data_IF_410380764065
#
_entry.id   IF_410380764065
#
_cell.length_a   1.000
_cell.length_b   1.000
_cell.length_c   1.000
_cell.angle_alpha   90.00
_cell.angle_beta   90.00
_cell.angle_gamma   90.00
#
_symmetry.space_group_name_H-M   'P 1'
#
loop_
_entity.id
_entity.type
_entity.pdbx_description
1 polymer ?
#
# COMPACT_ATOMS: atom_id res chain seq x y z
N UNK A 1 -4.92 5.19 -22.38
CA UNK A 1 -4.91 6.87 -22.13
C UNK A 1 -3.82 7.44 -23.08
N UNK A 2 -2.22 7.55 -22.43
CA UNK A 2 -0.82 7.86 -22.32
C UNK A 2 -0.40 7.62 -23.49
N UNK A 3 -0.43 6.34 -24.15
CA UNK A 3 -0.14 5.85 -25.39
C UNK A 3 -0.64 6.74 -26.52
N UNK A 4 -1.87 7.26 -26.77
CA UNK A 4 -1.98 8.11 -27.62
C UNK A 4 -1.99 9.84 -27.67
N UNK A 5 -2.46 10.13 -26.23
CA UNK A 5 -2.22 11.35 -25.56
C UNK A 5 -1.30 11.86 -25.54
N UNK A 6 -0.41 12.84 -25.51
CA UNK A 6 0.87 13.51 -25.08
C UNK A 6 0.53 13.68 -23.74
N UNK A 7 1.04 13.04 -22.69
CA UNK A 7 1.57 13.40 -20.98
C UNK A 7 2.32 14.55 -21.22
N UNK A 8 2.81 14.96 -20.09
CA UNK A 8 4.20 15.97 -19.61
C UNK A 8 5.25 14.88 -19.43
N UNK A 9 5.93 15.55 -19.92
CA UNK A 9 7.49 15.08 -20.23
C UNK A 9 7.59 14.40 -18.61
N UNK A 10 7.68 15.70 -17.58
CA UNK A 10 7.81 14.89 -16.01
C UNK A 10 6.44 15.55 -15.42
N UNK A 11 5.48 14.53 -14.90
CA UNK A 11 4.71 14.97 -14.12
C UNK A 11 4.47 15.45 -12.88
N UNK A 12 5.48 15.50 -12.38
CA UNK A 12 5.54 16.78 -11.07
C UNK A 12 5.99 18.13 -11.85
N UNK A 13 4.71 18.78 -11.81
CA UNK A 13 4.49 20.24 -12.54
C UNK A 13 5.31 21.09 -11.33
N UNK A 14 4.85 21.16 -10.09
CA UNK A 14 5.47 22.55 -9.42
C UNK A 14 6.89 21.94 -9.17
N UNK A 15 7.63 20.84 -8.82
CA UNK A 15 9.19 20.47 -8.99
C UNK A 15 9.27 20.71 -10.37
N UNK A 16 9.25 20.37 -11.16
CA UNK A 16 9.77 20.76 -13.08
C UNK A 16 9.68 22.44 -12.87
N UNK A 17 8.77 23.02 -12.52
CA UNK A 17 8.94 24.90 -12.64
C UNK A 17 9.51 25.31 -11.79
N UNK A 18 9.82 24.38 -10.76
CA UNK A 18 10.51 25.29 -9.71
C UNK A 18 12.36 24.84 -10.20
N UNK A 19 12.65 23.98 -10.92
CA UNK A 19 14.16 24.16 -11.41
C UNK A 19 14.24 24.42 -12.87
N UNK A 20 13.09 24.76 -13.48
CA UNK A 20 13.11 25.18 -15.17
C UNK A 20 13.43 26.74 -14.72
N UNK A 21 13.92 27.40 -14.10
CA UNK A 21 14.93 28.68 -13.72
C UNK A 21 16.27 28.52 -13.94
N UNK A 22 16.84 27.27 -13.53
CA UNK A 22 18.10 27.17 -13.45
C UNK A 22 18.57 26.44 -14.51
N UNK A 23 18.04 25.59 -15.43
CA UNK A 23 17.83 24.45 -16.34
C UNK A 23 17.22 24.78 -17.51
N UNK A 24 16.92 25.50 -17.80
CA UNK A 24 15.77 26.26 -19.25
C UNK A 24 16.33 25.51 -20.85
N UNK A 25 17.40 25.78 -20.91
CA UNK A 25 17.88 25.59 -22.36
C UNK A 25 18.18 23.87 -22.31
N UNK A 26 18.65 23.09 -21.38
CA UNK A 26 18.63 21.78 -21.18
C UNK A 26 17.01 21.09 -21.31
N UNK A 27 16.19 22.01 -20.20
CA UNK A 27 15.24 21.13 -20.06
C UNK A 27 14.11 21.50 -21.60
N UNK A 28 14.53 22.55 -22.31
CA UNK A 28 13.55 22.95 -23.77
C UNK A 28 13.96 22.00 -24.88
N UNK A 29 15.64 21.82 -25.06
CA UNK A 29 15.71 20.49 -25.59
C UNK A 29 15.92 19.13 -25.41
N UNK A 30 15.41 19.09 -24.14
CA UNK A 30 14.56 18.07 -24.22
C UNK A 30 13.25 17.47 -24.33
N UNK A 31 12.61 18.64 -24.13
CA UNK A 31 11.02 19.11 -24.68
C UNK A 31 11.16 18.31 -26.04
N UNK A 32 11.50 19.09 -26.88
CA UNK A 32 11.53 19.18 -28.01
C UNK A 32 12.07 17.19 -28.33
N UNK A 33 12.85 16.60 -28.07
CA UNK A 33 13.14 14.94 -28.31
C UNK A 33 12.82 14.74 -27.57
N UNK A 34 11.70 14.85 -26.63
CA UNK A 34 10.19 14.25 -26.10
C UNK A 34 9.43 14.18 -27.06
N UNK A 35 9.00 14.94 -27.44
CA UNK A 35 7.92 15.52 -28.49
C UNK A 35 8.00 14.45 -29.74
N UNK A 36 9.36 14.58 -30.20
CA UNK A 36 9.39 13.74 -31.19
C UNK A 36 9.35 12.23 -31.17
N UNK A 37 9.89 11.81 -30.20
CA UNK A 37 9.88 10.47 -29.58
C UNK A 37 8.55 10.03 -29.48
N UNK A 38 7.70 10.86 -28.84
CA UNK A 38 6.28 10.44 -28.48
C UNK A 38 5.41 10.68 -29.95
N UNK A 39 5.66 11.43 -30.72
CA UNK A 39 4.80 11.36 -32.25
C UNK A 39 5.30 10.17 -32.68
N UNK A 40 6.47 9.36 -33.03
CA UNK A 40 6.71 8.36 -33.34
C UNK A 40 6.36 6.74 -32.61
N UNK A 41 6.26 6.90 -31.38
CA UNK A 41 5.56 5.93 -30.40
C UNK A 41 4.10 6.07 -31.04
N UNK A 42 3.30 7.17 -31.08
CA UNK A 42 1.92 6.63 -31.51
C UNK A 42 1.69 6.39 -33.14
N UNK A 43 3.02 7.03 -33.94
CA UNK A 43 2.85 6.24 -35.01
C UNK A 43 2.82 4.57 -34.62
N UNK A 44 3.76 3.78 -34.08
CA UNK A 44 4.21 3.17 -33.78
C UNK A 44 2.88 1.89 -33.32
N UNK A 45 2.50 2.75 -32.05
CA UNK A 45 0.84 1.68 -31.54
C UNK A 45 0.18 1.59 -32.27
N UNK A 46 -0.05 2.83 -33.49
CA UNK A 46 -0.91 2.58 -34.76
C UNK A 46 -1.14 1.89 -35.13
N UNK A 47 0.17 1.55 -35.70
CA UNK A 47 1.01 0.29 -36.57
C UNK A 47 0.19 -1.07 -36.11
N UNK A 48 1.23 -1.09 -34.76
CA UNK A 48 0.88 -2.24 -34.16
C UNK A 48 -0.85 -2.79 -34.05
N UNK A 49 -1.45 -1.50 -33.79
CA UNK A 49 -3.04 -1.75 -33.71
C UNK A 49 -3.57 -2.42 -34.87
N UNK A 50 -3.01 -2.04 -36.08
CA UNK A 50 -3.00 -2.63 -37.20
C UNK A 50 -2.82 -3.39 -37.87
N UNK A 51 -1.72 -4.39 -37.14
CA UNK A 51 -1.02 -5.46 -37.39
C UNK A 51 -2.01 -6.44 -37.01
N UNK A 52 -2.03 -6.10 -35.37
CA UNK A 52 -3.25 -7.02 -34.94
C UNK A 52 -4.70 -7.57 -35.59
N UNK A 53 -4.67 -6.60 -35.99
CA UNK A 53 -6.25 -7.00 -37.34
C UNK A 53 -5.55 -7.61 -38.35
N UNK A 54 -4.19 -7.89 -38.67
CA UNK A 54 -4.02 -8.88 -39.83
C UNK A 54 -3.91 -10.25 -38.88
N UNK A 55 -3.47 -10.84 -40.21
CA UNK A 55 -3.19 -12.49 -39.55
C UNK A 55 -1.39 -12.85 -39.74
N UNK A 56 -0.88 -11.85 -39.83
CA UNK A 56 0.25 -12.56 -39.85
C UNK A 56 1.42 -12.27 -38.20
N UNK A 57 1.80 -13.32 -37.26
CA UNK A 57 2.32 -12.91 -36.62
C UNK A 57 3.48 -12.42 -36.54
N UNK A 58 4.50 -12.10 -37.80
CA UNK A 58 5.35 -11.83 -38.26
C UNK A 58 5.55 -10.22 -38.05
N UNK A 59 4.37 -9.36 -38.94
CA UNK A 59 3.76 -8.48 -38.69
C UNK A 59 3.69 -7.75 -37.60
N UNK A 60 2.80 -8.34 -36.73
CA UNK A 60 2.72 -7.86 -35.38
C UNK A 60 3.66 -7.80 -34.57
N UNK A 61 4.94 -8.65 -34.71
CA UNK A 61 6.21 -8.97 -33.63
C UNK A 61 6.97 -8.05 -34.03
N UNK A 62 6.99 -7.65 -35.57
CA UNK A 62 7.88 -6.19 -35.93
C UNK A 62 7.09 -5.19 -34.78
N UNK A 63 5.93 -4.53 -35.39
CA UNK A 63 5.03 -3.48 -34.60
C UNK A 63 5.58 -3.45 -33.02
N UNK A 64 5.59 -4.73 -32.85
CA UNK A 64 5.60 -4.65 -31.06
C UNK A 64 6.96 -4.43 -30.84
N UNK A 65 8.31 -4.72 -31.49
CA UNK A 65 9.22 -4.11 -31.21
C UNK A 65 9.78 -2.75 -31.32
N UNK A 66 9.02 -2.34 -32.52
CA UNK A 66 8.99 -0.69 -32.81
C UNK A 66 8.14 -0.26 -31.41
N UNK A 67 7.17 -0.73 -30.65
CA UNK A 67 6.64 0.07 -29.54
C UNK A 67 7.31 0.08 -28.47
N UNK A 68 8.20 -0.78 -28.77
CA UNK A 68 9.15 -1.24 -27.14
C UNK A 68 10.31 -0.36 -27.33
N UNK A 69 10.63 -0.33 -28.86
CA UNK A 69 11.92 1.18 -28.42
C UNK A 69 11.54 2.32 -28.77
N UNK A 70 10.45 2.29 -29.14
CA UNK A 70 9.83 4.09 -28.73
C UNK A 70 9.55 4.56 -27.47
N UNK A 71 9.21 3.19 -26.54
CA UNK A 71 9.02 3.08 -25.13
C UNK A 71 10.56 3.43 -24.29
N UNK A 72 11.43 2.71 -24.45
CA UNK A 72 12.70 2.52 -24.19
C UNK A 72 13.15 4.17 -24.38
N UNK A 73 13.44 4.64 -25.48
CA UNK A 73 13.75 6.11 -25.99
C UNK A 73 13.10 7.06 -24.80
N UNK A 74 11.67 6.97 -25.12
CA UNK A 74 11.06 7.89 -23.61
C UNK A 74 11.17 7.66 -22.41
N UNK A 75 11.71 6.47 -21.93
CA UNK A 75 11.87 6.09 -20.43
C UNK A 75 13.30 6.50 -20.39
N UNK A 76 14.30 7.08 -21.45
CA UNK A 76 15.98 7.43 -21.49
C UNK A 76 15.84 8.91 -21.34
N UNK A 77 14.83 9.52 -22.11
CA UNK A 77 14.94 10.74 -22.16
C UNK A 77 13.80 11.28 -20.53
N UNK A 78 12.98 10.40 -20.02
CA UNK A 78 12.24 10.65 -19.00
C UNK A 78 13.53 10.46 -17.55
N UNK A 79 14.21 9.73 -17.64
CA UNK A 79 15.87 9.58 -17.28
C UNK A 79 16.71 10.54 -17.25
N UNK A 80 16.91 11.34 -18.39
CA UNK A 80 18.08 12.24 -19.18
C UNK A 80 17.41 13.58 -17.62
N UNK A 81 15.94 13.57 -17.90
CA UNK A 81 14.84 15.08 -17.16
C UNK A 81 15.19 14.73 -15.90
N UNK A 82 14.90 13.78 -14.93
CA UNK A 82 15.14 13.24 -13.38
C UNK A 82 17.01 14.04 -12.87
N UNK A 83 17.30 13.57 -14.01
CA UNK A 83 18.68 14.01 -13.52
C UNK A 83 19.27 14.90 -13.90
N UNK A 84 18.70 16.06 -15.07
CA UNK A 84 18.71 17.11 -15.01
C UNK A 84 18.25 18.58 -14.20
N UNK A 85 17.10 18.24 -13.42
CA UNK A 85 16.04 18.60 -12.35
C UNK A 85 17.10 18.42 -11.19
N UNK A 86 17.52 17.18 -11.05
CA UNK A 86 18.07 16.86 -9.79
C UNK A 86 19.59 17.86 -9.26
N UNK A 87 20.24 17.87 -10.45
CA UNK A 87 21.36 18.73 -10.46
C UNK A 87 20.87 20.54 -11.06
N UNK A 88 20.08 20.85 -10.85
CA UNK A 88 19.24 22.23 -10.34
C UNK A 88 18.98 22.36 -9.22
N UNK A 89 18.84 21.26 -8.39
CA UNK A 89 18.06 21.44 -7.15
C UNK A 89 18.19 19.91 -6.57
N UNK A 90 19.54 19.49 -5.51
CA UNK A 90 19.37 18.38 -5.31
C UNK A 90 18.75 17.82 -4.04
N UNK A 91 17.34 18.48 -3.67
CA UNK A 91 16.52 18.30 -2.29
C UNK A 91 15.23 18.25 -3.04
N UNK A 92 14.64 18.05 -4.90
CA UNK A 92 13.90 17.55 -5.61
C UNK A 92 13.26 16.44 -5.61
N UNK A 93 12.29 16.28 -4.93
CA UNK A 93 11.60 14.86 -5.37
C UNK A 93 11.35 14.51 -6.88
N UNK A 94 12.13 13.38 -7.26
CA UNK A 94 12.18 12.91 -8.71
C UNK A 94 11.39 12.02 -8.89
N UNK A 95 10.73 11.39 -7.91
CA UNK A 95 8.88 10.82 -7.55
C UNK A 95 8.31 11.80 -8.52
N UNK A 96 7.49 11.08 -9.67
CA UNK A 96 6.41 11.93 -10.21
C UNK A 96 5.25 10.79 -10.42
N UNK A 97 5.86 9.44 -10.04
CA UNK A 97 4.49 7.93 -10.07
C UNK A 97 3.18 8.88 -9.51
N UNK A 98 3.20 9.37 -8.89
CA UNK A 98 2.16 9.65 -7.85
C UNK A 98 1.09 11.31 -8.70
N UNK A 99 2.01 11.94 -9.50
CA UNK A 99 1.25 12.46 -9.81
C UNK A 99 0.67 12.37 -11.25
N UNK A 100 0.84 11.26 -12.25
CA UNK A 100 0.46 10.58 -13.54
C UNK A 100 -1.47 10.50 -13.08
N UNK A 101 -1.26 9.80 -12.08
CA UNK A 101 -3.08 10.20 -11.74
C UNK A 101 -3.56 11.24 -11.95
N UNK A 102 -2.82 12.22 -10.74
CA UNK A 102 -3.71 13.62 -10.60
C UNK A 102 -3.53 14.25 -11.85
N UNK A 103 -2.45 14.15 -12.90
CA UNK A 103 -2.50 15.09 -14.25
C UNK A 103 -3.49 14.71 -14.59
N UNK A 104 -3.88 13.71 -15.37
CA UNK A 104 -4.75 12.75 -15.83
C UNK A 104 -5.86 13.20 -15.39
N UNK A 105 -6.39 13.75 -13.94
CA UNK A 105 -7.88 13.67 -13.42
C UNK A 105 -8.05 15.23 -13.55
N UNK A 106 -6.86 16.24 -13.49
CA UNK A 106 -6.98 17.58 -13.69
C UNK A 106 -6.94 18.38 -14.90
N UNK A 107 -6.34 17.57 -16.26
CA UNK A 107 -6.00 18.12 -17.07
C UNK A 107 -7.35 17.88 -18.31
N UNK A 108 -7.80 16.34 -17.90
CA UNK A 108 -8.80 15.43 -18.97
C UNK A 108 -9.74 15.05 -18.28
N UNK A 109 -10.22 15.60 -17.00
CA UNK A 109 -11.39 15.68 -16.88
C UNK A 109 -12.29 16.72 -16.91
N UNK A 110 -13.71 16.51 -17.43
CA UNK A 110 -14.72 18.09 -17.02
C UNK A 110 -15.01 18.46 -16.07
N UNK A 111 -14.73 19.82 -15.65
CA UNK A 111 -14.91 20.68 -15.03
C UNK A 111 -16.43 20.20 -14.04
N UNK A 112 -16.43 19.37 -12.77
CA UNK A 112 -17.16 19.15 -12.21
C UNK A 112 -17.27 17.71 -11.68
N UNK A 113 -16.79 16.60 -12.70
CA UNK A 113 -16.09 15.40 -12.59
C UNK A 113 -15.05 15.51 -11.97
N UNK A 114 -14.16 16.47 -11.55
CA UNK A 114 -12.71 16.64 -11.17
C UNK A 114 -13.23 16.50 -9.31
N UNK A 115 -14.46 17.71 -9.43
CA UNK A 115 -14.82 18.38 -7.97
C UNK A 115 -15.63 17.05 -7.46
N UNK A 116 -16.34 15.71 -8.33
CA UNK A 116 -16.82 14.87 -7.70
C UNK A 116 -15.89 13.42 -7.39
N UNK A 117 -14.76 13.54 -8.59
CA UNK A 117 -14.05 12.45 -8.05
C UNK A 117 -13.34 12.49 -6.55
N UNK A 118 -12.44 13.97 -6.59
CA UNK A 118 -12.24 14.82 -5.10
C UNK A 118 -13.29 13.94 -3.74
N UNK A 119 -14.31 14.72 -4.06
CA UNK A 119 -15.22 14.40 -3.36
C UNK A 119 -15.99 12.82 -2.84
N UNK A 120 -15.50 11.86 -3.46
CA UNK A 120 -15.74 10.56 -3.69
C UNK A 120 -14.57 10.29 -2.69
N UNK A 121 -12.97 10.50 -3.40
CA UNK A 121 -12.16 10.02 -2.70
C UNK A 121 -11.90 10.52 -1.04
N UNK A 122 -12.33 11.80 -0.81
CA UNK A 122 -12.47 12.43 0.63
C UNK A 122 -13.78 11.49 1.51
N UNK A 123 -14.71 11.22 0.89
CA UNK A 123 -15.63 10.16 1.49
C UNK A 123 -15.46 8.91 1.78
N UNK A 124 -14.79 8.20 0.59
CA UNK A 124 -13.94 6.93 0.85
C UNK A 124 -13.07 7.01 2.28
N UNK A 125 -12.31 7.65 1.94
CA UNK A 125 -11.23 7.81 2.98
C UNK A 125 -11.85 8.58 4.27
N UNK A 126 -12.63 9.28 4.87
CA UNK A 126 -13.48 9.65 6.09
C UNK A 126 -13.89 8.28 5.80
N UNK A 127 -15.08 7.75 5.74
CA UNK A 127 -15.64 6.10 6.18
C UNK A 127 -14.49 5.61 6.42
N UNK A 128 -13.55 5.55 5.86
CA UNK A 128 -12.28 4.41 6.37
C UNK A 128 -11.75 4.63 7.34
N UNK A 129 -11.12 6.17 7.85
CA UNK A 129 -10.76 6.42 9.22
C UNK A 129 -11.68 6.57 10.42
N UNK A 130 -12.93 6.75 10.00
CA UNK A 130 -14.18 6.76 10.49
C UNK A 130 -14.09 5.39 11.55
N UNK A 131 -14.38 4.53 10.67
CA UNK A 131 -14.73 3.23 11.33
C UNK A 131 -13.27 2.31 12.02
N UNK A 132 -12.06 2.80 11.50
CA UNK A 132 -11.07 2.77 12.40
C UNK A 132 -11.05 3.03 13.70
N UNK A 133 -10.97 4.39 13.66
CA UNK A 133 -10.65 5.03 14.86
C UNK A 133 -12.22 4.70 15.79
N UNK A 134 -12.96 4.43 15.43
CA UNK A 134 -13.79 4.12 16.25
C UNK A 134 -13.72 2.53 16.64
N UNK A 135 -13.39 1.88 15.89
CA UNK A 135 -13.36 0.50 16.03
C UNK A 135 -12.22 0.52 17.29
N UNK A 136 -10.94 1.25 16.97
CA UNK A 136 -9.52 1.39 17.78
C UNK A 136 -9.85 2.22 19.28
N UNK A 137 -11.37 3.04 19.49
CA UNK A 137 -11.54 3.62 20.64
C UNK A 137 -12.50 2.92 21.73
N UNK A 138 -13.81 1.82 20.74
CA UNK A 138 -14.41 1.04 21.39
C UNK A 138 -13.49 -0.60 22.09
N UNK A 139 -12.89 -1.05 21.30
CA UNK A 139 -11.59 -1.90 21.64
C UNK A 139 -10.71 -1.74 22.42
N UNK A 140 -10.58 -0.21 22.74
CA UNK A 140 -9.49 0.14 24.19
C UNK A 140 -10.44 -0.15 25.08
N UNK A 141 -11.81 0.59 25.25
CA UNK A 141 -12.65 0.57 26.03
C UNK A 141 -13.35 -0.53 26.52
N UNK A 142 -13.71 -1.44 25.57
CA UNK A 142 -14.09 -2.90 25.82
C UNK A 142 -13.01 -3.88 26.64
N UNK A 143 -11.84 -3.89 25.78
CA UNK A 143 -10.58 -4.76 26.21
C UNK A 143 -9.74 -4.47 27.25
N UNK A 144 -9.76 -2.89 27.84
CA UNK A 144 -8.89 -2.83 28.62
C UNK A 144 -9.24 -2.21 29.06
N UNK A 145 -10.06 -0.63 29.23
CA UNK A 145 -10.69 0.22 30.06
C UNK A 145 -11.92 -0.37 31.33
N UNK A 146 -12.60 -0.92 30.95
CA UNK A 146 -13.81 -1.79 31.21
C UNK A 146 -12.92 -3.08 32.06
N UNK A 147 -12.73 -3.85 32.09
CA UNK A 147 -12.14 -4.69 32.59
C UNK A 147 -11.02 -4.62 33.70
N UNK A 148 -10.16 -3.59 33.02
CA UNK A 148 -8.67 -3.73 33.95
C UNK A 148 -8.70 -2.24 35.03
N UNK A 149 -9.29 -0.81 34.35
CA UNK A 149 -9.47 -0.05 34.90
C UNK A 149 -10.51 0.53 36.10
N UNK A 150 -11.75 0.28 35.09
CA UNK A 150 -13.35 0.32 35.81
C UNK A 150 -14.20 -0.36 35.50
N UNK A 151 -14.56 -1.32 36.31
CA UNK A 151 -15.21 -2.74 35.64
C UNK A 151 -16.44 -2.55 35.89
N UNK A 152 -16.86 -1.19 36.82
CA UNK A 152 -18.22 -0.91 37.78
C UNK A 152 -18.72 0.17 37.39
N UNK A 153 -18.24 1.17 35.96
CA UNK A 153 -18.78 2.23 35.53
C UNK A 153 -19.90 2.70 34.92
N UNK A 154 -20.82 3.74 35.25
CA UNK A 154 -21.70 3.55 33.86
C UNK A 154 -21.41 3.53 32.64
N UNK A 155 -22.89 2.94 32.00
CA UNK A 155 -22.68 3.25 30.44
C UNK A 155 -22.01 4.69 29.82
N UNK A 156 -22.75 5.71 30.05
CA UNK A 156 -22.81 7.08 30.02
C UNK A 156 -21.25 7.27 30.15
N UNK A 157 -20.50 6.73 31.16
CA UNK A 157 -19.16 6.86 31.42
C UNK A 157 -18.38 6.43 30.44
N UNK A 158 -18.88 4.87 30.47
CA UNK A 158 -17.83 4.27 28.65
C UNK A 158 -18.16 4.87 27.38
N UNK A 159 -19.28 5.26 27.44
CA UNK A 159 -19.71 5.88 26.28
C UNK A 159 -18.32 7.51 25.90
N UNK A 160 -18.70 8.52 27.11
CA UNK A 160 -17.54 9.49 27.25
C UNK A 160 -16.20 8.91 27.36
N UNK A 161 -15.91 7.87 27.34
CA UNK A 161 -14.65 7.28 27.68
C UNK A 161 -14.33 6.92 25.91
N UNK A 162 -15.12 6.20 25.63
CA UNK A 162 -14.59 5.86 23.96
C UNK A 162 -14.97 6.69 23.43
N UNK A 163 -15.27 7.75 23.64
CA UNK A 163 -15.33 9.04 22.72
C UNK A 163 -14.24 9.75 22.45
N UNK A 164 -13.50 9.79 24.22
CA UNK A 164 -12.15 10.25 24.40
C UNK A 164 -11.32 9.22 23.73
N UNK A 165 -11.21 8.45 23.86
CA UNK A 165 -9.63 7.43 23.15
C UNK A 165 -10.49 7.48 21.56
N UNK A 166 -11.26 7.62 20.69
CA UNK A 166 -11.34 7.47 19.36
C UNK A 166 -10.50 9.03 18.90
N UNK A 167 -10.85 9.92 19.77
CA UNK A 167 -10.23 11.50 20.06
C UNK A 167 -8.59 11.18 20.10
N UNK A 168 -8.21 10.19 20.88
CA UNK A 168 -6.47 10.14 21.27
C UNK A 168 -6.18 9.26 20.16
N UNK A 169 -6.51 7.82 19.52
CA UNK A 169 -6.33 7.77 18.65
C UNK A 169 -6.11 8.79 17.34
N UNK A 170 -6.94 9.49 17.56
CA UNK A 170 -7.14 10.42 15.84
C UNK A 170 -5.36 11.29 16.05
N UNK A 171 -5.66 11.83 17.10
CA UNK A 171 -4.28 12.62 17.77
C UNK A 171 -3.03 11.51 17.34
N UNK A 172 -2.71 10.41 17.57
CA UNK A 172 -1.80 9.66 17.17
C UNK A 172 -1.94 9.32 16.05
N UNK A 173 -2.75 9.42 15.20
CA UNK A 173 -2.64 9.06 13.56
C UNK A 173 -2.38 10.41 13.08
N UNK A 174 -3.02 11.78 13.37
CA UNK A 174 -2.36 12.56 12.92
C UNK A 174 -0.58 12.85 13.42
N UNK A 175 -0.33 12.79 14.40
CA UNK A 175 1.38 12.14 14.65
C UNK A 175 1.99 11.50 13.34
N UNK A 176 1.33 10.19 13.15
CA UNK A 176 2.01 9.32 12.45
C UNK A 176 2.57 9.98 11.17
N UNK A 177 0.80 10.52 10.32
CA UNK A 177 1.20 11.21 9.38
C UNK A 177 2.00 12.26 9.20
N UNK A 178 2.49 12.88 9.91
CA UNK A 178 3.25 14.08 10.04
C UNK A 178 4.94 13.29 9.61
N UNK A 179 4.78 12.51 10.34
CA UNK A 179 5.98 11.73 10.00
C UNK A 179 6.10 10.51 9.17
N UNK A 180 5.20 10.20 8.65
CA UNK A 180 5.25 9.17 7.53
C UNK A 180 6.25 9.55 5.84
N UNK A 181 6.54 10.77 6.02
CA UNK A 181 7.39 10.97 4.71
C UNK A 181 8.77 10.36 4.79
N UNK A 182 8.91 9.47 5.82
CA UNK A 182 10.04 8.67 5.60
C UNK A 182 9.96 7.06 5.05
N UNK A 183 8.95 7.27 4.25
CA UNK A 183 8.77 5.70 4.08
C UNK A 183 8.47 6.09 2.53
N UNK A 184 9.52 5.19 1.96
CA UNK A 184 9.42 5.27 0.31
C UNK A 184 8.14 4.99 -0.50
N UNK A 185 7.74 3.53 -0.10
CA UNK A 185 6.40 3.01 -0.71
C UNK A 185 5.34 3.03 0.86
N UNK A 186 4.37 3.61 1.16
CA UNK A 186 3.24 3.32 2.16
C UNK A 186 2.22 2.08 1.98
N UNK A 187 2.36 1.92 0.59
CA UNK A 187 1.43 0.59 0.38
C UNK A 187 2.53 -0.71 0.93
N UNK A 188 3.62 -0.36 0.54
CA UNK A 188 4.21 -1.81 0.97
C UNK A 188 4.78 -1.69 2.39
N UNK A 189 5.02 -0.84 3.08
CA UNK A 189 5.23 -0.34 4.26
C UNK A 189 4.13 -1.43 5.02
N UNK A 190 2.84 -0.82 5.02
CA UNK A 190 1.32 -1.34 5.43
C UNK A 190 1.06 -2.82 5.26
N UNK A 191 1.62 -3.27 3.79
CA UNK A 191 1.63 -4.80 3.63
C UNK A 191 2.53 -5.51 4.68
N UNK A 192 3.73 -5.47 4.23
CA UNK A 192 4.77 -5.70 5.24
C UNK A 192 4.06 -6.07 6.92
N UNK A 193 4.11 -4.77 7.46
CA UNK A 193 3.57 -4.31 8.92
C UNK A 193 2.50 -5.69 9.11
N UNK A 194 1.26 -5.72 8.01
CA UNK A 194 0.29 -6.49 8.25
C UNK A 194 0.57 -7.92 7.89
N UNK A 195 1.96 -8.08 7.03
CA UNK A 195 1.89 -9.10 7.04
C UNK A 195 2.77 -9.98 8.33
N UNK A 196 3.16 -9.38 8.87
CA UNK A 196 4.05 -9.76 10.18
C UNK A 196 3.10 -10.48 11.24
N UNK A 197 2.04 -9.43 11.21
CA UNK A 197 0.76 -9.35 12.63
C UNK A 197 0.00 -10.33 11.99
N UNK A 198 -1.01 -10.61 10.76
CA UNK A 198 -1.87 -10.98 10.26
C UNK A 198 -1.88 -12.42 10.70
N UNK A 199 -0.89 -13.10 10.19
CA UNK A 199 -0.32 -14.46 9.66
C UNK A 199 -0.95 -15.03 11.15
N UNK A 200 -0.52 -14.87 12.21
CA UNK A 200 -0.76 -15.41 13.67
C UNK A 200 -1.87 -14.76 14.42
N UNK A 201 -2.63 -13.89 13.95
CA UNK A 201 -3.96 -13.56 14.42
C UNK A 201 -4.91 -14.10 13.43
N UNK A 202 -4.74 -14.73 12.11
CA UNK A 202 -5.75 -15.82 11.41
C UNK A 202 -5.97 -16.84 11.97
N UNK A 203 -4.14 -17.21 12.23
CA UNK A 203 -3.71 -18.33 12.95
C UNK A 203 -5.10 -19.00 14.26
N UNK A 204 -5.14 -17.54 15.14
CA UNK A 204 -5.84 -17.74 16.14
C UNK A 204 -7.33 -18.34 15.78
N UNK A 205 -7.65 -17.71 15.23
CA UNK A 205 -9.03 -17.38 14.72
C UNK A 205 -9.74 -18.82 13.80
N UNK A 206 -8.77 -19.59 13.17
CA UNK A 206 -8.46 -21.04 12.45
C UNK A 206 -8.55 -21.56 13.73
N UNK A 207 -7.49 -22.11 14.85
CA UNK A 207 -7.67 -22.46 15.69
C UNK A 207 -8.96 -22.58 16.55
N UNK A 208 -9.54 -21.48 16.83
CA UNK A 208 -11.28 -21.07 17.85
C UNK A 208 -11.76 -21.98 16.88
N UNK A 209 -11.94 -21.89 15.60
CA UNK A 209 -13.47 -21.98 15.20
C UNK A 209 -12.78 -23.77 14.43
N UNK A 210 -11.71 -24.25 14.23
CA UNK A 210 -11.52 -25.20 13.52
C UNK A 210 -10.84 -26.49 14.44
N UNK A 211 -10.09 -25.69 15.33
CA UNK A 211 -9.61 -26.98 16.24
C UNK A 211 -10.05 -26.64 17.30
N UNK A 212 -11.51 -27.62 17.58
CA UNK A 212 -12.32 -27.17 18.72
C UNK A 212 -11.96 -28.47 19.96
N UNK A 213 -10.71 -29.14 19.75
CA UNK A 213 -9.90 -29.75 20.64
C UNK A 213 -9.21 -28.53 21.46
N UNK A 214 -8.07 -27.89 20.91
CA UNK A 214 -7.44 -26.89 21.42
C UNK A 214 -8.40 -25.88 22.54
N UNK A 215 -7.29 -25.49 23.50
CA UNK A 215 -7.92 -24.75 24.88
C UNK A 215 -6.71 -23.30 24.59
N UNK A 216 -8.03 -22.37 24.94
CA UNK A 216 -7.41 -20.85 24.59
C UNK A 216 -5.82 -20.62 25.30
N UNK A 217 -5.38 -21.53 26.48
CA UNK A 217 -4.27 -21.19 27.02
C UNK A 217 -2.88 -21.89 25.89
N UNK A 218 -3.19 -23.23 25.19
CA UNK A 218 -2.42 -23.77 24.53
C UNK A 218 -2.43 -22.58 22.70
N UNK A 219 -3.60 -22.39 22.38
CA UNK A 219 -3.52 -20.94 21.51
C UNK A 219 -3.03 -19.81 22.24
N UNK A 220 -3.35 -19.88 23.20
CA UNK A 220 -2.10 -18.51 23.32
C UNK A 220 -1.39 -18.59 23.58
N UNK A 221 -0.37 -19.79 23.97
CA UNK A 221 1.61 -19.92 23.98
C UNK A 221 2.09 -20.07 22.52
N UNK A 222 1.29 -21.00 22.08
CA UNK A 222 1.33 -21.10 20.68
C UNK A 222 1.35 -19.65 19.63
N UNK A 223 0.61 -18.80 19.70
CA UNK A 223 0.17 -17.33 19.20
C UNK A 223 1.51 -16.39 19.46
N UNK A 224 2.30 -16.54 20.91
CA UNK A 224 3.54 -15.90 21.33
C UNK A 224 4.61 -16.06 20.13
N UNK A 225 4.77 -18.04 20.43
CA UNK A 225 5.77 -18.73 19.96
C UNK A 225 5.76 -18.61 18.63
N UNK A 226 4.67 -18.53 17.82
CA UNK A 226 4.32 -18.29 16.08
C UNK A 226 4.68 -16.89 16.16
N UNK A 227 3.80 -15.77 16.62
CA UNK A 227 4.91 -14.34 16.94
C UNK A 227 6.28 -14.46 16.83
N UNK A 228 6.85 -14.62 17.47
CA UNK A 228 8.28 -14.89 18.12
C UNK A 228 9.28 -15.12 16.62
N UNK A 229 8.71 -16.42 16.11
CA UNK A 229 9.72 -17.12 14.73
C UNK A 229 9.31 -16.40 13.84
N UNK A 230 7.97 -15.50 13.41
CA UNK A 230 7.80 -14.83 12.17
C UNK A 230 8.27 -13.70 12.42
N UNK A 231 8.75 -13.26 13.55
CA UNK A 231 9.82 -11.90 13.39
C UNK A 231 11.20 -12.12 13.54
N UNK A 232 11.69 -13.09 13.79
CA UNK A 232 12.99 -13.95 13.72
C UNK A 232 13.26 -14.47 12.02
N UNK A 233 12.11 -14.84 11.93
CA UNK A 233 11.99 -15.33 10.25
C UNK A 233 12.17 -13.68 9.04
N UNK A 234 11.41 -12.60 9.89
CA UNK A 234 11.69 -11.39 8.94
C UNK A 234 12.66 -10.54 8.82
N UNK A 235 13.56 -11.31 10.02
CA UNK A 235 14.95 -10.25 10.02
C UNK A 235 16.11 -10.91 9.87
N UNK A 236 16.40 -12.68 9.58
CA UNK A 236 16.81 -13.33 9.29
C UNK A 236 16.97 -13.67 7.29
N UNK A 237 15.49 -13.80 7.22
CA UNK A 237 15.35 -14.74 5.77
C UNK A 237 15.00 -13.78 4.50
N UNK A 238 15.31 -13.51 3.74
CA UNK A 238 14.47 -12.58 2.39
C UNK A 238 14.09 -13.40 1.54
N UNK A 239 12.85 -13.99 2.46
CA UNK A 239 11.34 -14.52 2.07
C UNK A 239 10.37 -13.36 1.43
N UNK A 240 9.79 -13.20 0.81
CA UNK A 240 8.59 -12.22 -0.07
C UNK A 240 7.61 -12.53 1.53
N UNK A 241 6.83 -10.91 1.63
CA UNK A 241 6.54 -10.34 2.62
C UNK A 241 4.93 -11.07 3.23
N UNK A 242 4.48 -11.80 1.58
CA UNK A 242 3.59 -12.45 1.95
C UNK A 242 3.54 -13.37 2.26
N UNK A 243 4.44 -14.18 2.42
CA UNK A 243 4.57 -15.60 3.08
C UNK A 243 4.65 -15.96 4.82
N UNK A 244 4.76 -14.80 5.18
CA UNK A 244 4.60 -14.39 7.25
C UNK A 244 3.50 -14.79 7.14
N UNK A 245 1.96 -14.34 6.43
CA UNK A 245 0.96 -14.53 7.06
C UNK A 245 0.65 -16.34 7.45
N UNK A 246 1.22 -17.24 5.70
CA UNK A 246 0.81 -18.70 5.75
C UNK A 246 1.37 -19.07 6.83
N UNK A 247 3.06 -18.71 6.79
CA UNK A 247 4.34 -18.98 7.72
C UNK A 247 3.23 -19.44 9.27
N UNK A 248 2.99 -17.89 9.67
CA UNK A 248 2.67 -17.25 11.32
C UNK A 248 1.01 -18.14 11.49
N UNK A 249 0.20 -18.20 10.24
CA UNK A 249 -0.99 -19.51 10.56
C UNK A 249 -0.86 -20.53 10.71
N UNK A 250 0.11 -21.57 9.90
CA UNK A 250 0.26 -22.87 9.96
C UNK A 250 0.99 -23.59 11.25
N UNK A 251 2.07 -21.94 11.76
CA UNK A 251 2.95 -22.11 13.48
C UNK A 251 1.52 -22.36 14.02
N UNK A 252 0.85 -21.39 14.14
CA UNK A 252 -0.05 -21.85 15.47
C UNK A 252 -1.22 -22.36 15.80
N UNK A 253 -1.58 -23.21 14.06
CA UNK A 253 -2.27 -24.38 14.35
C UNK A 253 -1.10 -25.55 14.33
N UNK A 254 -0.14 -25.51 13.71
CA UNK A 254 0.66 -26.75 14.65
C UNK A 254 1.11 -26.51 15.82
N UNK A 255 1.71 -25.79 16.06
CA UNK A 255 2.20 -25.49 17.53
C UNK A 255 1.47 -25.65 18.88
N UNK A 256 -0.14 -24.83 18.52
CA UNK A 256 -1.03 -25.19 19.29
C UNK A 256 -1.39 -27.00 19.63
N UNK A 257 -1.61 -27.38 18.37
CA UNK A 257 -2.27 -28.43 18.49
C UNK A 257 -1.17 -29.43 19.52
N UNK A 258 0.36 -29.22 18.80
CA UNK A 258 1.59 -30.26 19.78
C UNK A 258 1.60 -29.60 21.37
N UNK A 259 1.05 -28.42 21.20
CA UNK A 259 1.16 -27.88 23.08
C UNK A 259 -0.33 -28.03 23.98
N UNK A 260 -1.55 -28.40 22.90
CA UNK A 260 -2.61 -29.19 23.77
C UNK A 260 -2.37 -30.57 23.74
N UNK A 261 -1.57 -31.71 22.81
CA UNK A 261 -1.25 -33.15 23.12
C UNK A 261 -0.39 -32.88 24.57
N UNK A 262 0.61 -32.20 24.38
CA UNK A 262 1.73 -32.52 25.45
C UNK A 262 2.04 -31.71 27.05
N UNK A 263 2.15 -30.27 26.92
CA UNK A 263 1.57 -29.84 27.98
C UNK A 263 0.71 -29.95 28.47
N UNK A 264 -0.65 -29.30 27.93
CA UNK A 264 -2.18 -29.28 28.41
C UNK A 264 -2.91 -30.66 28.33
N UNK A 265 -2.02 -31.34 28.11
CA UNK A 265 -3.35 -32.70 27.99
C UNK A 265 -4.13 -33.25 28.88
N UNK A 266 -3.64 -33.05 30.30
CA UNK A 266 -4.43 -33.08 31.53
C UNK A 266 -5.67 -32.63 31.37
N UNK A 267 -5.68 -30.88 30.27
CA UNK A 267 -6.90 -30.19 30.46
C UNK A 267 -7.86 -31.00 29.44
N UNK A 268 -7.75 -31.91 28.71
CA UNK A 268 -8.85 -32.68 27.71
C UNK A 268 -9.32 -33.78 28.31
N UNK A 269 -8.79 -34.39 29.66
CA UNK A 269 -9.57 -35.22 30.30
C UNK A 269 -10.88 -34.56 31.14
N UNK A 270 -10.61 -33.30 31.43
CA UNK A 270 -11.77 -32.70 31.87
C UNK A 270 -13.14 -31.98 31.35
N UNK A 271 -13.09 -32.98 30.51
CA UNK A 271 -14.74 -32.54 29.79
C UNK A 271 -15.46 -33.18 30.38
N UNK A 272 -16.68 -33.19 30.90
CA UNK A 272 -17.71 -33.69 30.88
C UNK A 272 -18.44 -34.17 29.75
#
# INVERSE_FOLDING_TARGET
FFQFEKPPMFFNQPAYEAAQADASGALTALQTRFDDAFARKQTSVRALTTAMQSDSVDAVNAAKQDVLATQTELQNIRGEVKETLKAGNAKLETKDSDYVFISFVLHYLPHGIIGLLVAVIFCAAMSSTAAELNALGSTTEVDFYRPLIKPNASQTHYLIFAKAATAGWGAVAIAFALFANLVENLIEAVNILGSIFYGTILGLFVAAFFLKFVRGSAVFVAALISQTIVLILFYTTSIGYLWYNVIGCAAVCAISTVLQRTVFSAAVAARP
#
